data_IF_552609967858
#
_entry.id   IF_552609967858
#
_cell.length_a   1.000
_cell.length_b   1.000
_cell.length_c   1.000
_cell.angle_alpha   90.00
_cell.angle_beta   90.00
_cell.angle_gamma   90.00
#
_symmetry.space_group_name_H-M   'P 1'
#
loop_
_entity.id
_entity.type
_entity.pdbx_description
1 polymer ?
#
# COMPACT_ATOMS: atom_id res chain seq x y z
N UNK A 1 -37.38 -39.97 -2.18
CA UNK A 1 -36.21 -38.85 -2.76
C UNK A 1 -37.33 -37.47 -2.87
N UNK A 2 -37.80 -37.15 -2.30
CA UNK A 2 -38.43 -35.66 -1.82
C UNK A 2 -38.27 -35.29 -0.60
N UNK A 3 -37.98 -35.84 0.46
CA UNK A 3 -37.99 -34.96 1.87
C UNK A 3 -36.78 -34.13 2.21
N UNK A 4 -35.88 -34.25 1.23
CA UNK A 4 -34.72 -33.00 1.46
C UNK A 4 -34.70 -31.87 0.72
N UNK A 5 -36.11 -31.68 0.28
CA UNK A 5 -35.86 -30.61 -0.84
C UNK A 5 -36.68 -29.51 0.21
N UNK A 6 -38.10 -30.11 1.29
CA UNK A 6 -38.75 -29.30 2.28
C UNK A 6 -38.32 -28.71 3.15
N UNK A 7 -37.03 -29.68 3.31
CA UNK A 7 -36.01 -28.45 4.61
C UNK A 7 -36.06 -27.50 4.26
N UNK A 8 -35.55 -27.09 3.18
CA UNK A 8 -34.66 -25.37 2.65
C UNK A 8 -35.80 -24.61 2.80
N UNK A 9 -37.10 -24.70 2.77
CA UNK A 9 -38.01 -23.74 2.88
C UNK A 9 -38.48 -23.28 3.88
N UNK A 10 -38.07 -23.98 4.73
CA UNK A 10 -38.72 -23.83 6.54
C UNK A 10 -38.16 -23.05 6.80
N UNK A 11 -37.18 -22.36 6.59
CA UNK A 11 -35.86 -21.47 7.36
C UNK A 11 -35.96 -20.19 6.53
N UNK A 12 -36.90 -19.76 6.37
CA UNK A 12 -36.97 -18.17 6.10
C UNK A 12 -36.55 -17.22 7.00
N UNK A 13 -35.02 -17.09 7.62
CA UNK A 13 -34.70 -16.19 8.31
C UNK A 13 -35.39 -14.29 7.99
N UNK A 14 -36.07 -13.60 8.35
CA UNK A 14 -36.43 -12.54 8.22
C UNK A 14 -35.09 -11.65 7.36
N UNK A 15 -34.52 -11.05 6.15
CA UNK A 15 -33.95 -10.24 5.75
C UNK A 15 -33.45 -9.24 6.79
N UNK A 16 -32.44 -9.09 7.15
CA UNK A 16 -31.86 -8.32 8.49
C UNK A 16 -32.24 -6.60 7.43
N UNK A 17 -33.06 -6.04 7.42
CA UNK A 17 -33.37 -4.60 7.03
C UNK A 17 -31.95 -4.01 7.11
N UNK A 18 -32.08 -3.37 5.64
CA UNK A 18 -30.46 -2.32 5.07
C UNK A 18 -30.38 -1.40 4.94
N UNK A 19 -31.83 -0.71 6.29
CA UNK A 19 -32.30 0.41 6.24
C UNK A 19 -31.46 1.13 7.69
N UNK A 20 -30.85 2.14 7.38
CA UNK A 20 -29.80 3.23 8.30
C UNK A 20 -27.95 2.47 8.54
N UNK A 21 -27.59 1.71 7.25
CA UNK A 21 -26.37 1.23 7.42
C UNK A 21 -25.61 2.30 6.65
N UNK A 22 -26.34 2.95 5.24
CA UNK A 22 -25.69 3.90 4.78
C UNK A 22 -25.74 4.86 5.31
N UNK A 23 -26.37 5.77 6.49
CA UNK A 23 -26.39 6.63 7.35
C UNK A 23 -25.41 6.43 8.49
N UNK A 24 -24.83 4.95 8.85
CA UNK A 24 -23.58 5.23 9.30
C UNK A 24 -22.65 5.04 8.97
N UNK A 25 -22.37 4.77 8.09
CA UNK A 25 -21.08 4.61 7.09
C UNK A 25 -21.16 6.02 6.86
N UNK A 26 -21.70 6.92 6.28
CA UNK A 26 -21.88 8.52 5.85
C UNK A 26 -20.90 9.10 7.44
N UNK A 27 -21.96 8.59 8.38
CA UNK A 27 -21.95 9.13 9.73
C UNK A 27 -19.91 9.31 10.45
N UNK A 28 -19.89 7.92 9.92
CA UNK A 28 -18.19 7.73 10.11
C UNK A 28 -17.42 8.72 9.57
N UNK A 29 -17.07 8.47 8.41
CA UNK A 29 -16.81 9.47 7.02
C UNK A 29 -16.29 10.92 7.98
N UNK A 30 -17.35 11.47 8.41
CA UNK A 30 -17.57 12.71 8.71
C UNK A 30 -16.67 13.36 9.83
N UNK A 31 -16.96 12.25 11.29
CA UNK A 31 -16.36 12.41 12.11
C UNK A 31 -14.30 12.37 12.07
N UNK A 32 -13.97 12.07 11.22
CA UNK A 32 -12.46 11.72 10.37
C UNK A 32 -11.98 13.30 10.43
N UNK A 33 -12.51 13.50 9.89
CA UNK A 33 -11.83 15.00 8.89
C UNK A 33 -12.11 16.22 10.25
N UNK A 34 -12.80 16.39 11.02
CA UNK A 34 -12.88 17.45 12.44
C UNK A 34 -11.82 17.52 13.11
N UNK A 35 -10.63 16.09 13.48
CA UNK A 35 -9.87 16.13 14.26
C UNK A 35 -8.18 16.64 13.73
N UNK A 36 -8.13 17.09 13.04
CA UNK A 36 -6.76 17.30 12.64
C UNK A 36 -6.29 19.09 12.55
N UNK A 37 -6.79 19.54 12.96
CA UNK A 37 -6.20 21.06 12.72
C UNK A 37 -6.69 21.69 14.58
N UNK A 38 -5.35 21.93 14.41
CA UNK A 38 -4.61 23.44 15.17
C UNK A 38 -3.69 23.23 16.20
N UNK A 39 -2.37 23.15 15.45
CA UNK A 39 -1.16 23.39 16.78
C UNK A 39 0.09 24.32 15.58
N UNK A 40 -0.15 25.34 15.15
CA UNK A 40 1.26 26.32 14.74
C UNK A 40 0.56 27.64 15.23
N UNK A 41 1.47 28.04 16.02
CA UNK A 41 1.27 29.39 16.51
C UNK A 41 1.93 29.75 17.92
N UNK A 42 3.74 30.65 17.21
CA UNK A 42 3.92 31.70 18.53
C UNK A 42 5.36 31.02 18.70
N UNK A 43 6.85 31.65 18.26
CA UNK A 43 7.56 32.57 18.90
C UNK A 43 8.51 32.91 18.38
N UNK A 44 8.81 34.18 18.11
CA UNK A 44 9.77 34.78 17.38
C UNK A 44 9.53 36.28 17.89
N UNK A 45 10.23 36.76 19.08
CA UNK A 45 10.20 37.77 20.27
C UNK A 45 12.43 38.23 19.38
N UNK A 46 12.07 39.63 19.09
CA UNK A 46 12.89 39.55 18.07
C UNK A 46 14.80 40.49 19.30
N UNK A 47 15.47 40.18 18.79
CA UNK A 47 16.63 40.59 19.29
C UNK A 47 17.28 42.04 18.18
N UNK A 48 16.95 43.11 18.66
CA UNK A 48 17.28 44.67 18.52
C UNK A 48 19.14 44.52 18.54
N UNK A 49 19.92 44.69 17.33
CA UNK A 49 21.70 44.72 17.66
C UNK A 49 21.55 46.35 17.48
N UNK A 50 22.13 47.44 17.83
CA UNK A 50 22.68 48.82 17.69
C UNK A 50 23.73 48.27 16.69
N UNK A 51 23.31 48.58 15.17
CA UNK A 51 24.36 48.59 14.83
C UNK A 51 25.63 50.15 14.34
N UNK A 52 26.30 50.56 15.11
CA UNK A 52 26.59 51.71 14.73
C UNK A 52 27.55 51.86 13.87
N UNK A 53 27.12 53.04 13.04
CA UNK A 53 28.43 53.70 12.63
C UNK A 53 29.74 53.37 11.44
N UNK A 54 29.25 52.28 10.59
CA UNK A 54 30.42 51.83 9.74
C UNK A 54 30.05 51.57 8.38
N UNK A 55 28.85 52.73 7.81
CA UNK A 55 28.31 52.54 6.28
C UNK A 55 28.56 53.36 6.00
N UNK A 56 29.32 54.65 6.25
CA UNK A 56 29.62 55.72 5.26
C UNK A 56 30.72 55.14 3.98
N UNK A 57 31.16 54.36 4.03
CA UNK A 57 32.36 54.08 2.44
C UNK A 57 32.32 52.79 1.70
N UNK A 58 30.98 52.35 1.89
CA UNK A 58 30.73 51.47 0.66
C UNK A 58 30.21 51.66 -0.67
N UNK A 59 31.03 51.10 -1.26
CA UNK A 59 29.63 51.05 -2.37
C UNK A 59 28.53 50.65 -2.89
N UNK A 60 27.97 52.05 -3.57
CA UNK A 60 26.02 51.14 -3.92
C UNK A 60 26.08 49.36 -4.77
N UNK A 61 26.01 48.85 -3.77
CA UNK A 61 25.81 47.19 -4.16
C UNK A 61 24.35 47.32 -4.46
N UNK A 62 24.06 47.50 -5.61
CA UNK A 62 22.76 46.91 -5.96
C UNK A 62 22.49 45.50 -6.07
N UNK A 63 21.02 45.72 -5.19
CA UNK A 63 21.22 44.02 -4.43
C UNK A 63 20.63 43.31 -5.95
N UNK A 64 21.21 42.56 -6.43
CA UNK A 64 20.17 41.93 -7.71
C UNK A 64 18.99 41.27 -6.69
N UNK A 65 17.90 41.02 -7.42
CA UNK A 65 16.76 40.58 -6.79
C UNK A 65 17.37 39.23 -6.82
N UNK A 66 17.42 38.51 -5.26
CA UNK A 66 17.81 37.64 -5.67
C UNK A 66 16.84 36.06 -6.22
N UNK A 67 16.92 35.34 -7.27
CA UNK A 67 16.22 34.59 -7.79
C UNK A 67 15.17 33.96 -7.39
N UNK A 68 13.55 34.44 -7.67
CA UNK A 68 12.83 33.60 -6.70
C UNK A 68 12.65 32.04 -6.77
N UNK A 69 13.58 31.36 -6.34
CA UNK A 69 13.33 29.72 -6.48
C UNK A 69 11.94 29.54 -6.52
N UNK A 70 11.30 28.94 -7.56
CA UNK A 70 10.04 28.36 -7.67
C UNK A 70 9.49 27.60 -6.32
N UNK A 71 8.11 27.84 -5.27
CA UNK A 71 7.71 27.45 -4.11
C UNK A 71 7.83 25.80 -4.78
N UNK A 72 9.32 24.93 -3.70
CA UNK A 72 9.58 23.95 -3.74
C UNK A 72 8.18 22.75 -3.61
N UNK A 73 7.54 22.26 -4.72
CA UNK A 73 6.15 20.99 -4.50
C UNK A 73 6.90 20.19 -3.80
N UNK A 74 6.07 19.85 -2.50
CA UNK A 74 5.82 18.60 -1.90
C UNK A 74 6.06 17.51 -2.46
N UNK A 75 6.74 16.46 -2.59
CA UNK A 75 6.59 15.37 -3.91
C UNK A 75 5.34 14.48 -3.08
N UNK A 76 4.70 14.51 -3.85
CA UNK A 76 3.18 13.14 -4.32
C UNK A 76 3.41 12.06 -3.64
N UNK A 77 2.94 11.86 -2.34
CA UNK A 77 3.12 9.93 -1.90
C UNK A 77 2.56 9.74 -2.88
N UNK A 78 2.70 8.59 -2.53
CA UNK A 78 2.18 6.89 -3.14
C UNK A 78 0.70 6.79 -2.52
N UNK A 79 0.64 6.93 -1.28
CA UNK A 79 -1.02 6.95 -0.82
C UNK A 79 -1.81 7.81 -0.97
N UNK A 80 -1.49 9.57 -1.64
CA UNK A 80 -1.92 10.43 -2.15
C UNK A 80 -2.41 9.99 -3.55
N UNK A 81 -1.33 9.61 -4.40
CA UNK A 81 -1.90 9.19 -5.21
C UNK A 81 -3.21 7.98 -5.63
N UNK A 82 -2.31 7.19 -4.78
CA UNK A 82 -3.64 5.81 -4.81
C UNK A 82 -5.12 6.27 -4.28
N UNK A 83 -5.06 7.05 -3.07
CA UNK A 83 -6.37 8.16 -2.89
C UNK A 83 -6.80 8.61 -3.72
N UNK A 84 -6.03 9.47 -4.42
CA UNK A 84 -7.14 10.33 -5.27
C UNK A 84 -7.46 9.24 -6.88
N UNK A 85 -6.74 8.06 -7.43
CA UNK A 85 -6.91 7.07 -8.03
C UNK A 85 -8.14 5.96 -7.82
N UNK A 86 -8.36 5.97 -6.48
CA UNK A 86 -9.28 5.32 -5.79
C UNK A 86 -11.04 6.54 -6.07
N UNK A 87 -10.55 7.61 -5.64
CA UNK A 87 -11.30 8.50 -5.95
C UNK A 87 -12.07 8.89 -7.35
N UNK A 88 -11.08 8.50 -8.26
CA UNK A 88 -11.57 9.12 -9.90
C UNK A 88 -12.52 7.88 -10.12
N UNK A 89 -11.42 6.66 -9.78
CA UNK A 89 -12.07 5.15 -9.92
C UNK A 89 -13.71 5.48 -9.81
N UNK A 90 -14.21 5.58 -8.20
CA UNK A 90 -15.72 5.40 -7.89
C UNK A 90 -16.72 6.59 -8.49
N UNK A 91 -15.73 7.51 -8.70
CA UNK A 91 -16.44 8.99 -9.60
C UNK A 91 -16.78 8.51 -10.88
N UNK A 92 -16.47 7.55 -11.52
CA UNK A 92 -15.71 7.53 -13.18
C UNK A 92 -17.49 7.07 -13.66
N UNK A 93 -17.67 7.87 -14.39
CA UNK A 93 -19.44 8.03 -15.55
C UNK A 93 -19.02 7.01 -16.86
N UNK A 94 -19.37 6.02 -17.21
CA UNK A 94 -19.13 5.13 -18.29
C UNK A 94 -19.60 6.10 -19.27
N UNK A 95 -20.02 7.29 -19.42
CA UNK A 95 -20.78 8.05 -20.81
C UNK A 95 -19.90 9.23 -21.01
N UNK A 96 -18.70 9.63 -19.86
CA UNK A 96 -18.11 10.35 -19.55
C UNK A 96 -16.43 10.94 -20.21
N UNK A 97 -15.98 9.64 -20.40
CA UNK A 97 -14.29 9.36 -20.14
C UNK A 97 -14.05 8.41 -21.39
N UNK A 98 -14.80 8.35 -22.57
CA UNK A 98 -14.49 7.84 -23.46
C UNK A 98 -13.22 8.24 -24.31
N UNK A 99 -12.47 9.53 -23.96
CA UNK A 99 -11.64 10.12 -24.70
C UNK A 99 -10.64 10.55 -23.72
N UNK A 100 -10.47 9.93 -22.75
CA UNK A 100 -9.48 9.73 -21.10
C UNK A 100 -8.84 9.16 -20.89
N UNK A 101 -8.70 7.88 -21.93
CA UNK A 101 -8.09 6.72 -21.96
C UNK A 101 -6.42 6.82 -21.42
N UNK A 102 -6.09 5.40 -20.93
CA UNK A 102 -4.06 5.24 -21.19
C UNK A 102 -3.88 5.94 -22.81
N UNK A 103 -2.98 6.58 -22.64
CA UNK A 103 -2.09 7.37 -24.21
C UNK A 103 -0.48 7.34 -23.84
N UNK A 104 0.14 7.61 -25.23
CA UNK A 104 1.68 7.05 -25.08
C UNK A 104 2.11 8.44 -24.15
N UNK A 105 3.37 8.91 -23.71
CA UNK A 105 3.79 9.29 -23.21
C UNK A 105 3.38 10.27 -21.74
N UNK A 106 3.19 8.79 -20.90
CA UNK A 106 3.02 9.06 -19.52
C UNK A 106 4.42 9.12 -19.20
N UNK A 107 4.63 10.06 -18.03
CA UNK A 107 5.97 10.12 -17.05
C UNK A 107 6.11 9.36 -16.17
N UNK A 108 5.22 8.38 -15.39
CA UNK A 108 5.02 7.90 -14.19
C UNK A 108 4.36 6.79 -14.49
N UNK A 109 4.39 5.77 -13.88
CA UNK A 109 3.28 4.81 -13.14
C UNK A 109 3.37 4.54 -12.12
N UNK A 110 2.07 4.69 -11.12
CA UNK A 110 2.07 4.54 -9.47
C UNK A 110 1.52 2.67 -9.69
N UNK A 111 1.20 1.93 -8.93
CA UNK A 111 1.09 0.86 -8.26
C UNK A 111 0.37 0.83 -6.83
N UNK A 112 -1.16 0.52 -7.28
CA UNK A 112 -1.98 0.74 -5.52
C UNK A 112 -2.45 -0.77 -5.84
N UNK A 113 -2.85 -1.26 -4.37
CA UNK A 113 -3.38 -2.40 -4.11
C UNK A 113 -4.78 -2.11 -3.47
N UNK A 114 -5.45 -2.72 -2.96
CA UNK A 114 -6.99 -2.96 -2.89
C UNK A 114 -7.03 -2.91 -1.44
N UNK A 115 -6.51 -2.47 -0.24
CA UNK A 115 -6.14 -2.27 1.22
C UNK A 115 -5.42 -3.83 1.88
N UNK A 116 -5.50 -4.51 1.47
CA UNK A 116 -4.89 -5.77 2.51
C UNK A 116 -3.24 -5.71 1.41
N UNK A 117 -3.42 -5.44 0.05
CA UNK A 117 -2.19 -5.26 -0.62
C UNK A 117 -1.64 -3.73 -0.52
N UNK A 118 -0.18 -3.47 -0.29
CA UNK A 118 0.16 -2.30 -0.89
C UNK A 118 0.99 -2.43 -1.92
N UNK A 119 0.89 -1.42 -2.58
CA UNK A 119 2.18 -1.08 -4.21
C UNK A 119 3.43 -0.32 -3.39
N UNK A 120 4.08 -0.31 -4.15
CA UNK A 120 5.47 0.52 -4.22
C UNK A 120 4.95 1.65 -3.55
N UNK A 121 6.38 2.16 -2.91
CA UNK A 121 6.29 3.76 -2.55
C UNK A 121 6.71 4.58 -3.42
N UNK A 122 7.36 3.87 -4.24
CA UNK A 122 7.82 4.66 -5.73
C UNK A 122 7.28 4.52 -6.67
N UNK A 123 7.17 5.36 -7.79
CA UNK A 123 6.98 4.98 -9.01
C UNK A 123 7.91 4.78 -9.29
N UNK A 124 7.14 3.86 -10.78
CA UNK A 124 8.17 3.34 -12.01
C UNK A 124 8.12 4.35 -12.94
N UNK A 125 9.92 4.70 -13.01
CA UNK A 125 9.99 6.17 -14.14
C UNK A 125 10.76 5.37 -15.19
N UNK A 126 11.35 4.09 -15.02
CA UNK A 126 11.96 3.71 -15.96
C UNK A 126 10.87 2.40 -16.83
N UNK A 127 10.72 2.42 -18.03
CA UNK A 127 10.15 1.75 -18.88
C UNK A 127 8.78 1.78 -18.78
N UNK A 128 8.30 3.26 -18.68
CA UNK A 128 6.81 3.76 -18.14
C UNK A 128 6.36 3.52 -19.73
N UNK A 129 6.83 3.58 -20.87
CA UNK A 129 6.65 4.08 -22.32
C UNK A 129 5.80 1.69 -22.63
N UNK A 130 6.93 0.91 -21.62
CA UNK A 130 6.78 -0.81 -22.17
C UNK A 130 5.04 -0.84 -21.25
N UNK A 131 5.02 -0.22 -20.23
CA UNK A 131 3.97 -0.24 -19.26
C UNK A 131 2.77 0.25 -20.10
N UNK A 132 2.84 1.47 -20.53
CA UNK A 132 1.71 1.94 -21.45
C UNK A 132 1.65 0.73 -22.81
N UNK A 133 2.21 0.57 -23.43
CA UNK A 133 1.77 -0.44 -24.73
C UNK A 133 1.96 -1.88 -23.81
N UNK A 134 2.20 -2.37 -22.61
CA UNK A 134 1.39 -3.65 -22.11
C UNK A 134 0.13 -3.51 -22.20
N UNK A 135 -0.75 -2.30 -21.54
CA UNK A 135 -1.90 -1.71 -21.54
C UNK A 135 -2.34 -2.10 -22.92
N UNK A 136 -2.26 -1.01 -23.88
CA UNK A 136 -2.44 -0.44 -25.32
C UNK A 136 -2.62 -2.05 -26.46
N UNK A 137 -1.56 -2.79 -25.89
CA UNK A 137 -1.36 -4.20 -26.73
C UNK A 137 -2.26 -5.15 -26.16
N UNK A 138 -2.71 -5.22 -24.97
CA UNK A 138 -3.79 -6.54 -24.39
C UNK A 138 -4.77 -6.39 -25.37
N UNK A 139 -5.62 -7.15 -25.30
CA UNK A 139 -6.86 -8.02 -26.27
C UNK A 139 -7.87 -6.94 -25.73
N UNK A 140 -8.83 -6.55 -26.67
CA UNK A 140 -9.96 -5.77 -26.19
C UNK A 140 -10.84 -7.04 -25.52
N UNK A 141 -11.44 -6.99 -24.03
CA UNK A 141 -12.32 -7.97 -23.55
C UNK A 141 -13.48 -8.14 -24.35
N UNK A 142 -14.27 -9.41 -24.64
CA UNK A 142 -15.53 -9.77 -24.75
C UNK A 142 -16.58 -9.07 -24.58
N UNK A 143 -17.41 -8.68 -24.59
CA UNK A 143 -18.78 -7.95 -24.22
C UNK A 143 -19.68 -8.85 -23.53
N UNK A 144 -19.77 -10.71 -24.11
CA UNK A 144 -20.25 -11.25 -24.11
C UNK A 144 -20.23 -12.28 -22.65
N UNK A 145 -18.49 -12.10 -22.14
CA UNK A 145 -17.95 -13.22 -21.07
C UNK A 145 -18.72 -13.30 -19.96
N UNK A 146 -19.30 -14.10 -19.57
CA UNK A 146 -19.70 -14.67 -18.42
C UNK A 146 -18.80 -14.49 -17.17
N UNK A 147 -18.35 -13.62 -16.35
CA UNK A 147 -17.31 -13.85 -15.07
C UNK A 147 -18.10 -14.71 -13.92
N UNK A 148 -16.76 -15.13 -13.01
CA UNK A 148 -17.70 -15.38 -12.15
C UNK A 148 -17.44 -14.48 -10.84
N UNK A 149 -18.42 -14.35 -9.95
CA UNK A 149 -18.00 -13.32 -8.97
C UNK A 149 -17.69 -13.38 -8.29
N UNK A 150 -16.35 -14.40 -7.80
CA UNK A 150 -15.34 -14.43 -7.06
C UNK A 150 -14.70 -13.20 -6.22
N UNK A 151 -14.40 -13.34 -5.27
CA UNK A 151 -13.65 -12.24 -4.82
C UNK A 151 -12.37 -11.38 -5.37
N UNK A 152 -12.29 -10.57 -5.33
CA UNK A 152 -11.67 -9.68 -6.39
C UNK A 152 -10.05 -9.33 -5.67
N UNK A 153 -8.96 -9.80 -5.49
CA UNK A 153 -7.59 -8.93 -5.64
C UNK A 153 -7.66 -8.10 -6.97
N UNK A 154 -8.26 -6.52 -6.80
CA UNK A 154 -7.65 -5.93 -7.66
C UNK A 154 -6.15 -5.12 -7.28
N UNK A 155 -5.81 -4.35 -8.32
CA UNK A 155 -5.01 -3.40 -8.28
C UNK A 155 -5.46 -2.38 -9.34
N UNK A 156 -4.82 -1.37 -9.16
CA UNK A 156 -4.95 0.35 -9.86
C UNK A 156 -3.32 -0.09 -10.00
N UNK A 157 -3.04 0.09 -11.35
CA UNK A 157 -1.89 1.23 -12.15
C UNK A 157 -2.73 2.93 -12.48
N UNK A 158 -1.67 3.36 -12.54
CA UNK A 158 -1.63 5.31 -12.41
C UNK A 158 -0.76 5.87 -13.33
N UNK A 159 -1.24 5.88 -14.40
CA UNK A 159 -0.26 6.57 -15.64
C UNK A 159 -0.73 8.27 -15.01
N UNK A 160 0.96 8.56 -14.68
CA UNK A 160 0.53 10.00 -14.49
C UNK A 160 1.67 11.04 -15.75
N UNK A 161 0.71 11.84 -16.47
CA UNK A 161 1.69 12.64 -17.37
C UNK A 161 2.06 14.09 -16.99
N UNK A 162 2.76 14.46 -17.68
CA UNK A 162 3.86 15.73 -17.40
C UNK A 162 2.81 16.98 -16.70
N UNK A 163 1.49 17.13 -17.49
CA UNK A 163 0.50 17.98 -16.56
C UNK A 163 0.02 17.83 -15.40
N UNK A 164 0.25 16.42 -14.56
CA UNK A 164 -0.12 16.09 -13.58
C UNK A 164 -1.66 15.44 -13.64
N UNK A 165 -2.22 15.14 -15.15
CA UNK A 165 -3.51 14.32 -15.26
C UNK A 165 -2.65 13.26 -14.83
N UNK A 166 -3.72 12.30 -14.18
CA UNK A 166 -3.91 10.86 -14.00
C UNK A 166 -4.64 10.14 -14.90
N UNK A 167 -4.43 8.80 -15.07
CA UNK A 167 -5.26 7.68 -15.98
C UNK A 167 -5.51 6.64 -15.17
N UNK A 168 -6.17 6.28 -14.09
CA UNK A 168 -6.16 4.80 -13.56
C UNK A 168 -6.80 3.97 -14.66
N UNK A 169 -5.29 2.56 -14.16
CA UNK A 169 -6.50 1.42 -14.78
C UNK A 169 -6.54 0.42 -13.62
N UNK A 170 -7.59 0.14 -13.09
CA UNK A 170 -7.72 -1.08 -12.75
C UNK A 170 -7.81 -2.60 -13.42
N UNK A 171 -6.97 -3.57 -12.66
CA UNK A 171 -6.84 -5.05 -13.22
C UNK A 171 -7.36 -5.76 -11.95
N UNK A 172 -7.98 -6.91 -12.50
CA UNK A 172 -8.95 -7.88 -12.08
C UNK A 172 -7.63 -9.30 -11.99
N UNK A 173 -7.69 -10.13 -10.61
CA UNK A 173 -6.59 -11.25 -10.96
C UNK A 173 -7.68 -12.71 -11.21
N UNK A 174 -8.56 -12.47 -10.71
CA UNK A 174 -9.63 -13.37 -10.90
C UNK A 174 -11.12 -12.79 -11.62
N UNK A 175 -12.15 -13.68 -11.87
CA UNK A 175 -13.32 -13.79 -12.71
C UNK A 175 -12.77 -13.63 -14.39
N UNK A 176 -12.80 -12.31 -14.59
CA UNK A 176 -13.00 -12.45 -16.28
C UNK A 176 -11.27 -11.98 -16.61
N UNK A 177 -9.97 -11.32 -15.32
CA UNK A 177 -9.34 -10.85 -15.23
C UNK A 177 -9.21 -9.95 -16.71
N UNK A 178 -10.20 -8.63 -16.76
CA UNK A 178 -10.22 -7.29 -16.83
C UNK A 178 -8.86 -6.31 -16.65
N UNK A 179 -8.64 -5.36 -17.40
CA UNK A 179 -7.79 -4.09 -17.13
C UNK A 179 -8.59 -3.14 -17.81
N UNK A 180 -9.34 -2.35 -17.17
CA UNK A 180 -9.89 -0.65 -17.49
C UNK A 180 -9.82 0.25 -16.92
N UNK A 181 -9.58 1.42 -18.01
CA UNK A 181 -9.21 2.53 -17.71
C UNK A 181 -10.16 3.40 -18.12
N UNK A 182 -11.68 3.20 -18.38
CA UNK A 182 -12.82 3.83 -18.49
C UNK A 182 -12.90 4.04 -19.88
N UNK A 183 -12.09 4.34 -20.46
CA UNK A 183 -12.19 4.03 -21.96
C UNK A 183 -12.24 3.04 -22.36
N UNK A 184 -12.21 2.11 -22.64
CA UNK A 184 -11.58 0.52 -22.56
C UNK A 184 -11.58 -0.22 -21.85
N UNK A 185 -12.23 -1.80 -21.90
CA UNK A 185 -12.33 -2.46 -21.18
C UNK A 185 -11.22 -3.98 -22.14
N UNK A 186 -10.24 -4.01 -21.77
CA UNK A 186 -9.01 -5.24 -21.85
C UNK A 186 -9.31 -7.04 -21.17
N UNK A 187 -8.77 -7.46 -22.11
CA UNK A 187 -8.44 -8.89 -21.03
C UNK A 187 -6.58 -8.74 -20.86
N UNK A 188 -6.28 -9.37 -19.95
CA UNK A 188 -4.76 -10.19 -19.42
C UNK A 188 -4.44 -9.19 -17.89
N UNK A 189 -5.75 -8.98 -17.23
CA UNK A 189 -5.24 -8.38 -15.69
C UNK A 189 -3.53 -9.26 -14.69
N UNK A 190 -3.45 -10.28 -15.44
CA UNK A 190 -2.30 -10.65 -14.56
C UNK A 190 -1.38 -11.05 -15.55
N UNK A 191 -1.14 -11.00 -16.83
CA UNK A 191 -0.07 -10.09 -17.49
C UNK A 191 0.36 -8.75 -17.61
N UNK A 192 -0.67 -8.07 -17.35
CA UNK A 192 -0.41 -6.91 -17.09
C UNK A 192 0.47 -6.42 -16.12
N UNK A 193 -0.31 -6.87 -14.80
CA UNK A 193 0.22 -6.96 -13.35
C UNK A 193 1.95 -7.93 -13.34
N UNK A 194 2.00 -8.91 -14.12
CA UNK A 194 3.48 -9.33 -14.39
C UNK A 194 4.18 -8.79 -14.93
N UNK A 195 3.87 -7.67 -16.60
CA UNK A 195 4.60 -6.84 -16.68
C UNK A 195 5.43 -5.93 -16.15
N UNK A 196 4.30 -5.30 -15.43
CA UNK A 196 4.82 -3.76 -13.95
C UNK A 196 5.75 -4.36 -13.11
N UNK A 197 5.27 -6.27 -12.74
CA UNK A 197 6.03 -6.50 -11.47
C UNK A 197 7.64 -6.43 -12.26
N UNK A 198 8.06 -6.64 -13.45
CA UNK A 198 9.22 -6.92 -14.43
C UNK A 198 9.98 -5.91 -14.40
N UNK A 199 9.35 -4.90 -14.56
CA UNK A 199 9.92 -3.17 -14.78
C UNK A 199 9.94 -2.50 -13.45
N UNK A 200 9.25 -3.06 -12.33
CA UNK A 200 9.91 -2.56 -10.77
C UNK A 200 11.22 -3.45 -10.33
N UNK A 201 11.15 -4.18 -11.20
CA UNK A 201 12.68 -5.38 -10.60
C UNK A 201 13.40 -4.75 -11.36
N UNK A 202 13.05 -4.54 -12.33
CA UNK A 202 14.65 -4.04 -13.60
C UNK A 202 15.13 -2.38 -13.09
N UNK A 203 13.79 -1.85 -12.91
CA UNK A 203 14.31 -0.42 -11.86
C UNK A 203 14.76 -0.01 -10.58
N UNK A 204 14.25 -1.46 -9.65
CA UNK A 204 15.18 -1.66 -8.31
C UNK A 204 16.59 -2.16 -8.25
N UNK A 205 16.77 -3.01 -9.31
CA UNK A 205 18.06 -3.19 -9.45
C UNK A 205 19.00 -2.47 -10.23
N UNK A 206 18.56 -1.25 -10.45
CA UNK A 206 19.61 -0.17 -11.57
C UNK A 206 19.58 0.89 -10.33
N UNK A 207 18.49 1.10 -9.82
CA UNK A 207 18.30 2.24 -8.48
C UNK A 207 18.99 1.87 -7.00
N UNK A 208 19.37 3.14 -6.44
CA UNK A 208 19.31 3.19 -4.81
C UNK A 208 18.79 3.15 -3.79
N UNK A 209 17.60 3.70 -4.43
CA UNK A 209 16.67 3.54 -3.18
C UNK A 209 16.12 3.29 -2.29
N UNK A 210 15.70 4.01 -1.12
CA UNK A 210 15.26 2.93 0.00
C UNK A 210 14.69 4.42 0.60
N UNK A 211 13.36 3.79 1.29
CA UNK A 211 12.55 4.27 2.32
C UNK A 211 13.27 4.54 3.01
N UNK A 212 13.15 5.59 3.66
CA UNK A 212 13.15 6.58 4.51
C UNK A 212 12.36 6.17 6.53
N UNK A 213 11.21 6.18 6.01
CA UNK A 213 10.22 5.63 7.46
C UNK A 213 9.55 4.46 7.04
N UNK A 214 9.31 3.39 7.97
CA UNK A 214 8.68 2.53 8.16
C UNK A 214 7.12 2.39 7.83
N UNK A 215 6.36 2.03 7.37
CA UNK A 215 5.08 2.26 6.74
C UNK A 215 4.61 2.08 8.06
N UNK A 216 3.40 2.55 8.93
CA UNK A 216 2.95 2.14 10.18
C UNK A 216 2.06 1.00 9.96
N UNK A 217 1.66 0.21 11.81
CA UNK A 217 1.44 -0.99 11.04
C UNK A 217 -0.33 -0.58 10.57
N UNK A 218 -0.76 -1.14 9.29
CA UNK A 218 -2.08 -0.92 8.57
C UNK A 218 -2.91 -2.68 8.59
N UNK A 219 -4.20 -2.65 8.17
CA UNK A 219 -4.78 -3.78 7.90
C UNK A 219 -3.81 -4.16 6.33
N UNK A 220 -2.98 -3.58 5.82
CA UNK A 220 -2.35 -4.26 4.50
C UNK A 220 -1.55 -5.15 5.09
N UNK A 221 -1.71 -6.18 5.03
CA UNK A 221 -0.64 -7.31 5.27
C UNK A 221 0.07 -7.55 4.00
N UNK A 222 0.18 -7.26 3.02
CA UNK A 222 0.98 -7.57 1.85
C UNK A 222 1.29 -6.87 0.59
N UNK A 223 2.64 -7.22 -0.09
CA UNK A 223 3.21 -6.18 -0.69
C UNK A 223 2.78 -6.54 -2.20
N UNK A 224 1.93 -5.84 -3.32
CA UNK A 224 2.19 -6.53 -4.58
C UNK A 224 3.23 -6.68 -5.72
N UNK A 225 4.62 -6.29 -4.64
CA UNK A 225 5.85 -6.39 -5.08
C UNK A 225 6.89 -7.62 -4.52
N UNK A 226 7.17 -8.23 -4.53
CA UNK A 226 8.03 -9.36 -3.74
C UNK A 226 8.69 -8.54 -3.29
N UNK A 227 8.53 -9.31 -1.61
CA UNK A 227 9.70 -8.86 -0.63
C UNK A 227 10.87 -9.32 -0.84
N UNK A 228 11.83 -8.65 -0.29
CA UNK A 228 13.15 -9.07 -1.03
C UNK A 228 14.46 -9.27 0.68
N UNK A 229 14.56 -10.61 1.06
CA UNK A 229 15.11 -10.61 2.53
C UNK A 229 16.21 -10.45 1.90
N UNK A 230 17.37 -10.00 1.43
CA UNK A 230 18.50 -9.44 1.32
C UNK A 230 18.55 -7.99 1.45
N UNK A 231 17.33 -7.43 1.32
CA UNK A 231 17.34 -5.74 1.85
C UNK A 231 16.93 -5.37 3.06
N UNK A 232 16.24 -6.76 3.56
CA UNK A 232 15.62 -5.89 5.12
C UNK A 232 16.54 -4.98 5.73
N UNK A 233 15.64 -3.97 6.58
CA UNK A 233 16.18 -2.42 6.83
C UNK A 233 15.29 -2.26 8.01
N UNK A 234 14.74 -3.14 8.80
CA UNK A 234 14.12 -3.05 9.93
C UNK A 234 12.57 -4.34 9.94
N UNK A 235 11.84 -3.73 11.17
CA UNK A 235 10.73 -4.63 11.21
C UNK A 235 9.82 -3.84 12.84
N UNK A 236 8.99 -4.36 12.72
CA UNK A 236 7.73 -4.08 13.83
C UNK A 236 6.98 -4.95 13.93
N UNK A 237 6.68 -4.68 15.57
CA UNK A 237 5.81 -5.45 16.36
C UNK A 237 4.28 -4.80 16.31
N UNK A 238 3.26 -5.63 15.71
CA UNK A 238 1.97 -4.93 15.55
C UNK A 238 1.13 -5.18 16.62
N UNK A 239 0.00 -4.42 17.28
CA UNK A 239 -1.02 -4.95 17.88
C UNK A 239 -2.33 -4.59 17.25
N UNK A 240 -3.34 -5.19 17.48
CA UNK A 240 -4.53 -4.85 17.19
C UNK A 240 -5.81 -4.25 18.45
N UNK A 241 -5.52 -3.43 18.12
CA UNK A 241 -6.58 -2.36 19.60
C UNK A 241 -7.68 -1.60 18.85
N UNK A 242 -8.59 -2.48 19.42
CA UNK A 242 -10.09 -2.30 18.88
C UNK A 242 -10.02 -2.60 17.38
N UNK A 243 -10.08 -1.71 16.25
CA UNK A 243 -10.39 -1.32 15.24
C UNK A 243 -8.63 -1.28 14.82
N UNK A 244 -7.72 -0.33 15.21
CA UNK A 244 -7.10 0.13 14.60
C UNK A 244 -5.40 -0.42 15.86
N UNK A 245 -4.56 -0.91 14.39
CA UNK A 245 -3.35 -1.22 14.63
C UNK A 245 -2.27 -0.34 15.43
N UNK A 246 -1.90 -1.07 16.13
CA UNK A 246 -0.92 -0.22 16.75
C UNK A 246 0.83 -0.74 16.77
N UNK A 247 1.75 0.36 16.50
CA UNK A 247 3.26 -0.27 16.79
C UNK A 247 3.59 0.03 18.07
N UNK A 248 4.04 -1.55 18.47
CA UNK A 248 4.25 -1.70 19.47
C UNK A 248 5.77 -1.33 19.74
N UNK A 249 5.89 -0.81 21.18
CA UNK A 249 7.45 -0.01 21.15
C UNK A 249 8.45 -1.87 21.68
N UNK A 250 9.18 -1.42 20.75
CA UNK A 250 11.02 -2.87 20.91
C UNK A 250 11.37 -2.28 22.24
N UNK A 251 11.57 -3.64 23.12
CA UNK A 251 12.02 -3.44 24.47
C UNK A 251 13.57 -2.42 24.10
N UNK A 252 13.80 -1.58 25.32
CA UNK A 252 14.79 -0.73 25.57
C UNK A 252 16.17 -1.56 25.32
N UNK A 253 16.81 -0.50 24.14
CA UNK A 253 18.36 -0.91 23.72
C UNK A 253 18.09 -1.88 22.64
N UNK A 254 17.05 -2.64 22.07
CA UNK A 254 17.21 -3.47 20.74
C UNK A 254 17.64 -2.57 19.60
N UNK A 255 18.27 -2.82 18.74
CA UNK A 255 18.59 -2.13 17.45
C UNK A 255 17.50 -2.84 16.59
N UNK A 256 16.91 -1.73 16.00
CA UNK A 256 15.72 -3.01 14.71
C UNK A 256 16.40 -3.31 13.83
N UNK A 257 17.48 -2.93 13.33
CA UNK A 257 18.03 -3.39 11.93
C UNK A 257 18.80 -5.25 12.51
N UNK A 258 19.48 -5.12 13.61
CA UNK A 258 19.81 -6.22 14.09
C UNK A 258 18.97 -7.70 14.85
N UNK A 259 17.45 -6.71 14.84
CA UNK A 259 16.95 -7.74 15.66
C UNK A 259 15.78 -8.44 14.19
N UNK A 260 15.47 -7.33 12.66
CA UNK A 260 15.07 -7.80 11.56
C UNK A 260 16.22 -9.02 11.20
N UNK A 261 17.31 -8.56 11.05
CA UNK A 261 18.40 -9.26 10.45
C UNK A 261 18.32 -10.84 10.91
N UNK A 262 18.20 -11.14 12.39
CA UNK A 262 18.06 -12.37 13.45
C UNK A 262 16.92 -12.49 13.11
N UNK A 263 15.39 -11.88 13.18
CA UNK A 263 14.08 -12.31 12.76
C UNK A 263 14.49 -13.17 11.04
N UNK A 264 14.94 -12.62 10.16
CA UNK A 264 14.89 -13.48 9.10
C UNK A 264 16.13 -14.60 8.82
N UNK A 265 16.95 -14.20 9.19
CA UNK A 265 17.81 -16.16 10.09
C UNK A 265 17.37 -16.72 10.42
N UNK A 266 16.49 -16.02 11.44
CA UNK A 266 15.57 -17.51 12.11
C UNK A 266 14.44 -18.07 11.30
N UNK A 267 13.68 -17.60 10.23
CA UNK A 267 12.37 -17.50 9.61
C UNK A 267 13.41 -18.66 8.49
N UNK A 268 14.23 -18.45 7.84
CA UNK A 268 14.99 -18.78 6.56
C UNK A 268 15.25 -20.05 7.42
N UNK A 269 15.86 -20.37 8.49
CA UNK A 269 16.22 -21.42 9.18
C UNK A 269 15.46 -22.48 9.60
N UNK A 270 14.15 -21.95 9.80
CA UNK A 270 12.93 -22.60 10.84
C UNK A 270 11.54 -22.90 10.74
N UNK A 271 11.28 -22.35 9.55
CA UNK A 271 10.11 -22.12 8.74
C UNK A 271 9.80 -23.76 8.38
N UNK A 272 8.61 -24.26 8.96
CA UNK A 272 8.00 -25.32 8.48
C UNK A 272 6.68 -24.81 7.60
N UNK A 273 7.07 -25.61 5.86
CA UNK A 273 5.98 -24.94 5.13
C UNK A 273 4.53 -26.23 5.34
N UNK A 274 3.39 -26.54 5.34
CA UNK A 274 2.10 -26.59 5.88
C UNK A 274 0.97 -27.09 5.07
N UNK A 275 -0.11 -27.95 4.60
CA UNK A 275 -0.99 -27.55 4.02
C UNK A 275 -2.21 -27.70 4.42
N UNK A 276 -2.31 -27.83 5.57
CA UNK A 276 -3.08 -27.36 6.69
C UNK A 276 -3.57 -26.19 6.86
N UNK A 277 -4.68 -25.78 6.40
CA UNK A 277 -5.93 -24.68 6.45
C UNK A 277 -6.34 -24.14 7.65
N UNK A 278 -5.83 -25.52 8.87
CA UNK A 278 -6.97 -25.07 10.16
C UNK A 278 -5.77 -24.12 10.83
N UNK A 279 -6.24 -23.14 11.44
CA UNK A 279 -5.27 -22.17 12.17
C UNK A 279 -6.28 -21.60 13.00
N UNK A 280 -5.77 -20.88 14.23
CA UNK A 280 -6.96 -19.58 14.67
C UNK A 280 -5.88 -19.05 15.19
N UNK A 281 -6.08 -17.48 14.83
CA UNK A 281 -5.40 -16.14 15.00
C UNK A 281 -5.55 -15.79 16.35
N UNK A 282 -4.27 -15.90 16.99
CA UNK A 282 -4.33 -15.29 18.23
C UNK A 282 -5.48 -13.73 18.69
N UNK A 283 -5.82 -13.60 20.18
CA UNK A 283 -6.69 -12.71 20.00
C UNK A 283 -5.92 -12.26 21.67
N UNK A 284 -5.43 -11.00 21.40
CA UNK A 284 -5.86 -9.99 20.81
C UNK A 284 -5.19 -10.15 19.33
N UNK A 285 -5.04 -9.89 18.36
CA UNK A 285 -4.47 -9.96 17.21
C UNK A 285 -2.86 -9.51 17.41
N UNK A 286 -1.98 -10.15 17.01
CA UNK A 286 -0.46 -9.56 17.09
C UNK A 286 -0.15 -10.28 15.68
N UNK A 287 1.45 -9.11 15.14
CA UNK A 287 1.64 -9.83 14.08
C UNK A 287 3.27 -8.89 13.98
N UNK A 288 4.31 -9.93 13.36
CA UNK A 288 5.97 -9.04 12.78
C UNK A 288 5.53 -8.77 11.71
N UNK A 289 5.97 -7.43 11.49
CA UNK A 289 6.05 -7.16 9.99
C UNK A 289 7.67 -6.78 9.62
N UNK A 290 8.44 -7.12 8.48
CA UNK A 290 9.31 -6.71 8.53
C UNK A 290 9.27 -5.50 6.78
N UNK A 291 10.62 -5.59 6.56
CA UNK A 291 10.29 -4.11 6.21
C UNK A 291 11.80 -4.43 4.84
N UNK A 292 11.43 -4.71 3.51
CA UNK A 292 12.85 -4.36 2.83
C UNK A 292 13.05 -3.13 2.54
N UNK A 293 14.25 -2.18 2.03
CA UNK A 293 14.45 -1.37 1.66
C UNK A 293 13.53 -0.48 0.77
N UNK A 294 12.90 -1.23 -0.50
CA UNK A 294 11.71 -0.85 -1.07
C UNK A 294 10.94 -0.48 -0.26
N UNK A 295 10.15 -0.91 0.74
CA UNK A 295 9.33 -0.64 1.66
C UNK A 295 8.59 -1.81 1.68
N UNK A 296 8.70 -2.86 0.54
CA UNK A 296 7.63 -4.32 0.82
C UNK A 296 7.72 -5.03 2.06
N UNK A 297 6.56 -5.72 2.28
CA UNK A 297 6.54 -6.24 3.25
C UNK A 297 6.86 -7.87 3.91
N UNK A 298 7.17 -8.53 4.42
CA UNK A 298 6.47 -9.53 4.96
C UNK A 298 5.92 -9.49 6.52
N UNK A 299 4.82 -10.05 6.55
CA UNK A 299 4.07 -9.95 7.26
C UNK A 299 3.47 -11.50 8.41
N UNK A 300 3.83 -11.91 9.56
CA UNK A 300 3.69 -12.79 10.43
C UNK A 300 2.83 -12.65 11.56
N UNK A 301 1.81 -13.10 10.93
CA UNK A 301 0.53 -13.21 12.09
C UNK A 301 0.33 -14.09 12.84
N UNK A 302 0.41 -13.83 14.19
CA UNK A 302 -0.10 -14.58 15.33
C UNK A 302 -1.08 -15.43 15.46
N UNK A 303 -0.63 -16.83 15.98
CA UNK A 303 -1.65 -18.26 15.85
C UNK A 303 -2.23 -17.86 17.67
N UNK A 304 -2.90 -18.43 17.60
CA UNK A 304 -3.55 -19.30 19.29
C UNK A 304 -2.36 -20.12 19.94
N UNK A 305 -1.48 -20.78 19.17
CA UNK A 305 -1.03 -21.72 19.83
C UNK A 305 0.68 -21.39 19.89
N UNK A 306 0.37 -20.04 19.82
CA UNK A 306 1.89 -18.90 19.40
C UNK A 306 2.71 -19.14 18.47
N UNK A 307 2.49 -19.95 17.51
CA UNK A 307 3.19 -20.38 15.93
C UNK A 307 2.70 -18.82 15.27
N UNK A 308 3.43 -18.40 14.42
CA UNK A 308 3.43 -17.33 13.95
C UNK A 308 2.84 -18.41 11.85
N UNK A 309 1.99 -17.14 11.66
CA UNK A 309 1.77 -18.00 10.17
C UNK A 309 2.74 -16.66 9.31
N UNK A 310 3.08 -17.09 7.95
CA UNK A 310 3.42 -16.17 6.41
C UNK A 310 2.28 -16.77 5.50
N UNK A 311 2.43 -15.92 3.92
CA UNK A 311 2.54 -16.56 3.03
C UNK A 311 3.83 -16.18 2.32
N UNK A 312 4.10 -17.10 1.20
CA UNK A 312 5.05 -16.95 0.57
C UNK A 312 4.35 -16.14 -0.86
N UNK A 313 5.18 -15.98 -1.73
CA UNK A 313 4.86 -15.37 -2.67
C UNK A 313 3.43 -16.03 -3.80
N UNK A 314 3.98 -17.43 -3.70
CA UNK A 314 3.14 -18.66 -4.44
C UNK A 314 1.71 -19.28 -4.03
N UNK A 315 1.66 -18.49 -2.74
CA UNK A 315 0.69 -18.33 -1.29
C UNK A 315 0.87 -19.63 -0.55
N UNK A 316 1.77 -20.38 -0.95
CA UNK A 316 2.38 -21.03 0.49
C UNK A 316 2.30 -20.51 1.57
N UNK A 317 1.77 -21.80 2.16
CA UNK A 317 2.05 -21.46 3.63
C UNK A 317 3.10 -21.78 4.70
N UNK A 318 3.70 -21.25 5.21
CA UNK A 318 4.78 -21.13 6.20
C UNK A 318 4.09 -21.00 7.59
N UNK A 319 4.61 -21.89 8.90
CA UNK A 319 5.06 -21.73 10.12
C UNK A 319 6.22 -21.28 10.67
N UNK A 320 6.50 -20.18 11.52
CA UNK A 320 7.86 -20.32 12.09
C UNK A 320 7.20 -19.80 13.42
N UNK A 321 8.38 -20.70 14.34
CA UNK A 321 8.16 -20.02 16.11
C UNK A 321 9.63 -19.32 16.36
N UNK A 322 9.46 -18.36 17.14
CA UNK A 322 10.32 -17.75 17.25
C UNK A 322 11.48 -18.68 18.02
N UNK A 323 12.86 -18.65 18.02
CA UNK A 323 13.35 -19.02 19.05
C UNK A 323 12.97 -18.11 20.69
N UNK A 324 13.30 -18.64 21.72
CA UNK A 324 12.78 -17.96 22.90
C UNK A 324 12.94 -16.66 23.36
N UNK A 325 14.82 -16.62 23.33
CA UNK A 325 15.42 -14.74 23.21
C UNK A 325 15.37 -14.13 22.46
N UNK A 326 15.45 -14.69 21.03
CA UNK A 326 14.41 -13.46 19.69
C UNK A 326 12.67 -13.27 20.53
N UNK A 327 12.09 -14.13 21.19
CA UNK A 327 10.30 -13.48 21.20
C UNK A 327 10.84 -12.68 22.19
N UNK A 328 11.76 -12.73 23.51
CA UNK A 328 11.67 -11.82 24.50
C UNK A 328 12.50 -10.60 23.81
N UNK A 329 13.06 -10.41 22.82
CA UNK A 329 13.47 -9.47 22.09
C UNK A 329 12.92 -8.64 21.45
N UNK A 330 11.60 -9.24 20.84
CA UNK A 330 10.33 -8.70 19.95
C UNK A 330 9.12 -8.46 21.27
N UNK A 331 9.60 -8.56 22.20
CA UNK A 331 8.50 -8.66 22.71
C UNK A 331 7.05 -9.35 22.89
N UNK A 332 7.34 -10.99 22.49
CA UNK A 332 6.75 -11.52 22.15
C UNK A 332 5.66 -12.23 23.34
N UNK A 333 6.81 -12.51 24.61
CA UNK A 333 6.46 -13.38 25.53
C UNK A 333 5.04 -12.77 26.27
N UNK A 334 3.96 -13.49 25.75
CA UNK A 334 3.03 -13.23 26.63
C UNK A 334 1.58 -14.46 25.91
#
# INVERSE_FOLDING_TARGET
MSDIQDLFHTNDTQEPSTEGWADKVRTRRRRRHVGAGVAAGVLAVGLAIPLGATLLRQPVQVASPAETQPPAVSPVSAADVCADAADLVAKRDPAQYADEGVKEGADRVWLCGDGTWGGPFEPLTVGVDEAVQAFLGSPMAPQDQACTMEYVMAYTAVFEYRDGTRVPVTGELHGCRHLADGASTRSGGEEFLTTLKNLWTAQRAADDYSIKIAPPCSDQTMSILPFDPQSVIGLQVCSLDGETWKTDELPAGSDNGDLADKTMASITDGSEESDDPMFEFATPQRRVQMFDRFGSRLTLERLADGRFLAFSDDGTMRFWTPPADLGTSLGLDG
#
